data_IF_678579783515
#
_entry.id   IF_678579783515
#
_cell.length_a   1.000
_cell.length_b   1.000
_cell.length_c   1.000
_cell.angle_alpha   90.00
_cell.angle_beta   90.00
_cell.angle_gamma   90.00
#
_symmetry.space_group_name_H-M   'P 1'
#
loop_
_entity.id
_entity.type
_entity.pdbx_description
1 polymer ?
#
# COMPACT_ATOMS: atom_id res chain seq x y z
N UNK A 1 -7.97 14.28 -5.31
CA UNK A 1 -6.80 14.25 -5.88
C UNK A 1 -6.90 12.94 -6.16
N UNK A 2 -5.62 12.52 -7.35
CA UNK A 2 -5.84 10.83 -8.10
C UNK A 2 -4.78 10.69 -6.93
N UNK A 3 -4.60 8.89 -6.64
CA UNK A 3 -4.39 8.49 -6.03
C UNK A 3 -3.23 6.93 -6.94
N UNK A 4 -3.14 7.13 -8.13
CA UNK A 4 -2.15 6.37 -8.97
C UNK A 4 -2.23 7.00 -9.68
N UNK A 5 -1.69 6.61 -11.14
CA UNK A 5 -1.14 7.04 -12.47
C UNK A 5 -0.46 5.66 -13.02
N UNK A 6 -0.63 5.80 -14.62
CA UNK A 6 0.05 4.45 -15.11
C UNK A 6 0.08 5.63 -16.34
N UNK A 7 2.00 5.42 -16.99
CA UNK A 7 2.29 5.96 -17.80
C UNK A 7 2.77 4.90 -18.99
N UNK A 8 2.44 5.47 -20.25
CA UNK A 8 3.23 4.27 -21.29
C UNK A 8 2.56 3.02 -20.95
N UNK A 9 3.37 2.16 -21.12
CA UNK A 9 2.85 0.79 -21.04
C UNK A 9 3.99 0.10 -19.77
N UNK A 10 4.96 0.47 -19.85
CA UNK A 10 5.92 0.05 -18.23
C UNK A 10 5.32 0.99 -17.02
N UNK A 11 4.81 1.74 -16.73
CA UNK A 11 5.42 2.92 -15.39
C UNK A 11 3.67 2.99 -14.76
N UNK A 12 3.81 2.61 -13.63
CA UNK A 12 2.60 2.70 -12.91
C UNK A 12 3.11 3.33 -11.10
N UNK A 13 2.60 4.28 -11.03
CA UNK A 13 2.74 5.06 -9.52
C UNK A 13 1.37 4.90 -8.85
N UNK A 14 1.63 4.51 -7.57
CA UNK A 14 0.93 4.66 -6.48
C UNK A 14 0.83 5.83 -5.32
N UNK A 15 0.12 6.29 -4.64
CA UNK A 15 0.02 6.89 -3.47
C UNK A 15 -0.26 6.37 -2.15
N UNK A 16 -1.27 5.30 -2.16
CA UNK A 16 -1.62 4.13 -0.92
C UNK A 16 -0.38 3.39 -1.56
N UNK A 17 -0.79 2.94 -0.24
CA UNK A 17 1.05 1.24 0.16
C UNK A 17 0.03 0.09 0.24
N UNK A 18 -0.21 -0.66 -0.99
CA UNK A 18 -0.89 -2.04 -1.02
C UNK A 18 0.63 -2.81 -0.76
N UNK A 19 1.84 -2.86 -0.11
CA UNK A 19 2.89 -3.14 0.03
C UNK A 19 3.13 -3.65 1.42
N UNK A 20 2.34 -2.59 2.49
CA UNK A 20 2.21 -2.73 3.63
C UNK A 20 2.15 -4.37 4.18
N UNK A 21 2.65 -4.78 5.42
CA UNK A 21 2.43 -5.79 6.26
C UNK A 21 2.20 -5.48 7.27
N UNK A 22 1.39 -6.32 8.38
CA UNK A 22 1.08 -5.88 9.50
C UNK A 22 2.03 -5.61 10.35
N UNK A 23 3.32 -6.48 10.65
CA UNK A 23 4.86 -5.82 11.21
C UNK A 23 5.03 -4.08 10.81
N UNK A 24 5.25 -4.11 9.86
CA UNK A 24 5.46 -2.42 8.88
C UNK A 24 4.55 -1.51 9.41
N UNK A 25 3.25 -1.90 9.51
CA UNK A 25 2.20 -0.66 9.98
C UNK A 25 2.28 -0.87 11.34
N UNK A 26 2.90 -1.90 12.24
CA UNK A 26 2.74 -1.74 13.78
C UNK A 26 3.83 -1.07 13.97
N UNK A 27 5.34 -1.24 13.19
CA UNK A 27 6.33 0.22 13.40
C UNK A 27 6.32 1.65 12.97
N UNK A 28 5.22 1.59 12.25
CA UNK A 28 4.60 3.29 11.58
C UNK A 28 4.38 3.49 12.68
N UNK A 29 2.97 2.90 13.61
CA UNK A 29 2.30 3.66 14.37
C UNK A 29 3.41 3.63 16.00
N UNK A 30 3.96 3.20 16.20
CA UNK A 30 5.52 3.58 16.79
C UNK A 30 6.09 4.58 16.59
N UNK A 31 6.64 4.44 14.97
CA UNK A 31 7.57 5.73 14.46
C UNK A 31 6.94 6.63 14.34
N UNK A 32 5.90 7.50 13.69
CA UNK A 32 5.01 8.62 13.80
C UNK A 32 4.06 8.57 15.25
N UNK A 33 4.29 8.15 16.03
CA UNK A 33 3.33 8.65 17.15
C UNK A 33 1.93 8.59 17.52
N UNK A 34 0.92 7.08 16.52
CA UNK A 34 -0.34 7.45 16.35
C UNK A 34 -0.42 6.64 17.95
N UNK A 35 -0.08 5.90 19.05
CA UNK A 35 -0.50 5.50 20.42
C UNK A 35 -0.85 6.71 21.01
N UNK A 36 -0.55 8.03 20.55
CA UNK A 36 -1.32 9.24 21.35
C UNK A 36 -1.95 9.93 20.73
N UNK A 37 -1.80 9.90 19.73
CA UNK A 37 -2.49 10.79 18.20
C UNK A 37 -3.90 10.87 18.68
N UNK A 38 -4.40 11.87 18.65
CA UNK A 38 -5.60 12.24 18.17
C UNK A 38 -6.45 11.86 17.24
N UNK A 39 -7.86 11.56 17.24
CA UNK A 39 -8.81 11.70 15.71
C UNK A 39 -8.05 12.45 14.71
N UNK A 40 -8.56 13.07 13.61
CA UNK A 40 -8.44 13.64 12.78
C UNK A 40 -9.11 13.37 11.05
N UNK A 41 -9.27 14.25 10.59
CA UNK A 41 -10.45 13.70 9.24
C UNK A 41 -9.69 12.67 8.74
N UNK A 42 -8.15 12.52 8.91
CA UNK A 42 -7.27 11.50 7.52
C UNK A 42 -6.56 11.38 8.34
N UNK A 43 -6.41 11.37 9.71
CA UNK A 43 -5.74 10.89 10.91
C UNK A 43 -5.80 9.76 11.75
N UNK A 44 -5.96 8.70 11.64
CA UNK A 44 -6.30 7.24 12.69
C UNK A 44 -5.76 7.00 13.76
N UNK A 45 -5.96 6.74 15.00
CA UNK A 45 -5.36 6.41 16.20
C UNK A 45 -4.90 4.92 15.83
N UNK A 46 -4.17 4.60 16.78
CA UNK A 46 -3.01 3.42 16.79
C UNK A 46 -4.78 2.34 16.51
N UNK A 47 -5.83 2.78 17.94
CA UNK A 47 -5.98 1.32 17.79
C UNK A 47 -7.54 1.31 16.32
N UNK A 48 -7.87 2.46 15.99
CA UNK A 48 -8.36 2.23 15.12
C UNK A 48 -7.75 1.67 13.46
N UNK A 49 -6.12 2.08 13.61
CA UNK A 49 -5.44 1.08 12.70
C UNK A 49 -5.71 -0.46 12.90
N UNK A 50 -5.30 -0.71 14.22
CA UNK A 50 -5.54 -2.23 14.32
C UNK A 50 -6.22 -3.05 13.74
N UNK A 51 -7.46 -2.38 14.37
CA UNK A 51 -8.75 -2.87 13.69
C UNK A 51 -9.04 -3.73 12.34
N UNK A 52 -7.98 -2.40 11.52
CA UNK A 52 -8.02 -3.00 9.92
C UNK A 52 -6.54 -3.86 9.49
N UNK A 53 -5.73 -4.19 10.37
CA UNK A 53 -4.43 -4.73 10.33
C UNK A 53 -5.04 -5.86 9.13
N UNK A 54 -5.81 -6.69 9.64
CA UNK A 54 -5.90 -8.32 9.06
C UNK A 54 -6.52 -7.77 7.31
N UNK A 55 -7.10 -6.64 6.86
CA UNK A 55 -7.52 -6.39 5.91
C UNK A 55 -6.62 -6.11 4.67
N UNK A 56 -5.37 -5.72 5.07
CA UNK A 56 -4.02 -5.98 4.75
C UNK A 56 -3.83 -6.90 3.36
N UNK A 57 -4.25 -8.23 3.32
CA UNK A 57 -4.30 -8.98 2.31
C UNK A 57 -4.70 -8.49 1.02
N UNK A 58 -5.49 -7.39 0.91
CA UNK A 58 -6.17 -7.02 -0.06
C UNK A 58 -5.63 -6.09 -1.06
N UNK A 59 -4.25 -5.24 -0.24
CA UNK A 59 -3.28 -4.50 -0.80
C UNK A 59 -2.32 -5.48 -1.28
N UNK A 60 -1.98 -6.39 -0.72
CA UNK A 60 -0.79 -7.71 -1.20
C UNK A 60 -1.36 -8.37 -2.48
N UNK A 61 -3.10 -8.35 -2.47
CA UNK A 61 -3.38 -9.45 -4.01
C UNK A 61 -3.43 -8.28 -5.53
N UNK A 62 -3.54 -7.36 -4.39
CA UNK A 62 -3.46 -5.98 -5.72
C UNK A 62 -2.02 -6.15 -6.37
N UNK A 63 -0.96 -5.84 -5.25
CA UNK A 63 0.38 -5.70 -5.81
C UNK A 63 0.72 -7.38 -6.59
N UNK A 64 0.53 -8.48 -5.90
CA UNK A 64 0.60 -9.31 -6.50
C UNK A 64 0.33 -9.45 -7.89
N UNK A 65 -0.49 -8.94 -8.35
CA UNK A 65 -1.48 -8.79 -9.70
C UNK A 65 -0.49 -7.86 -10.46
N UNK A 66 -0.20 -6.83 -10.17
CA UNK A 66 0.10 -6.02 -10.75
C UNK A 66 2.01 -6.05 -11.32
N UNK A 67 2.21 -6.50 -10.18
CA UNK A 67 3.82 -7.39 -10.45
C UNK A 67 3.53 -8.15 -11.19
N UNK A 68 3.19 -9.73 -11.48
CA UNK A 68 2.95 -10.40 -12.28
C UNK A 68 2.72 -9.79 -14.19
N UNK A 69 1.37 -8.87 -14.19
CA UNK A 69 1.54 -8.12 -15.49
C UNK A 69 2.77 -7.64 -16.03
N UNK A 70 3.19 -6.83 -15.01
CA UNK A 70 4.66 -6.02 -15.28
C UNK A 70 5.65 -6.64 -15.64
N UNK A 71 5.82 -7.70 -14.94
CA UNK A 71 6.81 -8.89 -15.14
C UNK A 71 6.67 -8.99 -16.79
N UNK A 72 4.94 -9.93 -16.65
CA UNK A 72 5.07 -10.19 -18.32
C UNK A 72 5.16 -9.41 -19.64
N UNK A 73 4.65 -8.10 -19.42
CA UNK A 73 4.72 -7.06 -20.41
C UNK A 73 6.51 -6.77 -20.53
N UNK A 74 7.32 -7.32 -19.98
CA UNK A 74 8.95 -6.86 -19.97
C UNK A 74 9.58 -7.73 -20.28
N UNK A 75 9.07 -9.04 -19.96
CA UNK A 75 9.21 -10.78 -20.92
C UNK A 75 9.09 -10.58 -22.62
N UNK A 76 7.59 -10.13 -22.65
CA UNK A 76 7.10 -10.09 -24.38
C UNK A 76 8.31 -8.81 -24.99
N UNK A 77 8.66 -7.90 -24.19
CA UNK A 77 9.55 -6.81 -25.07
C UNK A 77 10.87 -7.10 -24.91
N UNK A 78 11.05 -8.41 -24.38
CA UNK A 78 12.41 -9.18 -24.61
C UNK A 78 12.74 -10.21 -25.20
N UNK A 79 11.80 -10.55 -26.45
CA UNK A 79 11.80 -11.67 -27.27
C UNK A 79 11.62 -11.32 -28.49
#
# INVERSE_FOLDING_TARGET
>A
AAQGFVWGDGIVGLQFHPEMTEEMVEKLIAFEGHETAEEQEFVQTAAQIRTKLKSGWKGRKLLEALLENMVALHEEEAG
#
